data_IF_521587381702
#
_entry.id   IF_521587381702
#
_cell.length_a   1.000
_cell.length_b   1.000
_cell.length_c   1.000
_cell.angle_alpha   90.00
_cell.angle_beta   90.00
_cell.angle_gamma   90.00
#
_symmetry.space_group_name_H-M   'P 1'
#
loop_
_entity.id
_entity.type
_entity.pdbx_description
1 polymer ?
#
# COMPACT_ATOMS: atom_id res chain seq x y z
N UNK A 1 42.03 -14.15 -9.28
CA UNK A 1 40.44 -13.29 -8.51
C UNK A 1 41.11 -11.88 -9.40
N UNK A 2 40.10 -11.76 -9.92
CA UNK A 2 40.20 -9.37 -10.28
C UNK A 2 39.66 -8.94 -8.98
N UNK A 3 40.33 -8.15 -8.58
CA UNK A 3 40.45 -6.93 -7.70
C UNK A 3 38.89 -6.83 -7.61
N UNK A 4 38.64 -6.95 -6.14
CA UNK A 4 36.66 -6.58 -5.88
C UNK A 4 36.93 -5.15 -5.27
N UNK A 5 36.13 -3.96 -5.73
CA UNK A 5 35.92 -2.67 -5.20
C UNK A 5 35.02 -2.65 -4.21
N UNK A 6 35.22 -1.97 -3.34
CA UNK A 6 34.03 -1.63 -2.56
C UNK A 6 32.68 -0.87 -2.94
N UNK A 7 31.53 -1.15 -3.51
CA UNK A 7 30.58 0.25 -3.91
C UNK A 7 29.90 0.50 -2.93
N UNK A 8 29.93 1.46 -2.45
CA UNK A 8 28.76 1.90 -1.10
C UNK A 8 27.94 3.50 -0.99
N UNK A 9 27.06 3.38 -0.75
CA UNK A 9 26.43 4.76 -0.37
C UNK A 9 25.28 4.71 0.74
N UNK A 10 24.59 5.43 0.55
CA UNK A 10 22.90 5.40 1.33
C UNK A 10 21.64 5.66 0.63
N UNK A 11 20.67 5.28 1.01
CA UNK A 11 19.47 5.44 1.10
C UNK A 11 18.75 6.50 1.57
N UNK A 12 18.22 7.66 1.15
CA UNK A 12 16.93 8.55 1.43
C UNK A 12 15.72 8.86 1.31
N UNK A 13 14.93 9.79 1.93
CA UNK A 13 13.36 9.96 1.10
C UNK A 13 13.79 11.19 1.47
N UNK A 14 13.91 12.45 0.80
CA UNK A 14 13.61 13.85 1.42
C UNK A 14 11.95 13.91 2.32
N UNK A 15 11.42 13.25 1.37
CA UNK A 15 9.80 13.45 1.93
C UNK A 15 9.71 12.95 3.06
N UNK A 16 9.99 12.04 3.55
CA UNK A 16 9.93 11.61 5.35
C UNK A 16 10.89 11.71 6.01
N UNK A 17 11.56 12.79 5.52
CA UNK A 17 13.05 13.22 6.27
C UNK A 17 12.11 14.33 6.62
N UNK A 18 11.09 15.12 5.87
CA UNK A 18 9.96 16.43 7.08
C UNK A 18 9.58 15.82 7.76
N UNK A 19 9.27 14.77 8.30
CA UNK A 19 8.63 14.03 8.83
C UNK A 19 9.46 13.03 9.85
N UNK A 20 10.78 14.08 10.27
CA UNK A 20 11.67 13.50 11.20
C UNK A 20 11.59 11.77 10.92
N UNK A 21 11.28 10.84 9.99
CA UNK A 21 10.99 9.21 9.47
C UNK A 21 12.62 9.27 8.20
N UNK A 22 12.99 8.25 8.91
CA UNK A 22 14.13 7.16 7.98
C UNK A 22 13.20 6.08 7.18
N UNK A 23 14.08 5.94 5.96
CA UNK A 23 13.30 4.69 5.10
C UNK A 23 13.79 3.39 6.00
N UNK A 24 12.30 2.46 6.27
CA UNK A 24 12.91 1.09 7.10
C UNK A 24 12.61 -0.22 5.35
N UNK A 25 12.67 -1.23 5.88
CA UNK A 25 13.00 -2.49 4.91
C UNK A 25 13.36 -2.09 3.46
N UNK A 26 14.87 -2.11 3.59
CA UNK A 26 15.33 -1.13 2.14
C UNK A 26 16.06 -2.55 1.28
N UNK A 27 16.04 -2.55 0.36
CA UNK A 27 16.41 -3.23 -0.28
C UNK A 27 17.63 -2.71 -1.29
N UNK A 28 18.55 -2.68 -1.88
CA UNK A 28 19.47 -2.53 -2.93
C UNK A 28 19.88 -3.34 -3.89
N UNK A 29 19.72 -3.54 -5.14
CA UNK A 29 20.00 -5.15 -5.74
C UNK A 29 21.27 -4.53 -7.02
N UNK A 30 22.11 -5.32 -7.38
CA UNK A 30 23.22 -5.01 -8.20
C UNK A 30 23.48 -6.14 -9.16
N UNK A 31 23.16 -5.49 -10.44
CA UNK A 31 22.85 -6.13 -11.67
C UNK A 31 24.54 -6.50 -12.52
N UNK A 32 24.87 -7.41 -12.92
CA UNK A 32 25.75 -7.92 -14.15
C UNK A 32 25.05 -8.55 -15.01
N UNK A 33 24.67 -7.65 -16.18
CA UNK A 33 24.36 -8.46 -17.10
C UNK A 33 22.96 -8.40 -17.32
N UNK A 34 22.50 -10.20 -17.49
CA UNK A 34 21.04 -10.95 -17.25
C UNK A 34 21.89 -12.10 -16.10
N UNK A 35 22.82 -12.01 -15.33
CA UNK A 35 23.27 -12.72 -14.16
C UNK A 35 21.94 -12.31 -12.41
N UNK A 36 22.00 -13.23 -11.52
CA UNK A 36 21.59 -13.19 -10.65
C UNK A 36 22.09 -12.12 -9.66
N UNK A 37 21.34 -10.74 -9.17
CA UNK A 37 22.16 -9.47 -8.78
C UNK A 37 22.74 -10.46 -7.64
N UNK A 38 23.35 -9.26 -6.87
CA UNK A 38 23.68 -8.91 -5.47
C UNK A 38 22.43 -8.38 -4.78
N UNK A 39 22.37 -8.71 -3.66
CA UNK A 39 21.32 -8.41 -3.03
C UNK A 39 21.97 -7.98 -1.77
N UNK A 40 20.87 -6.32 -1.43
CA UNK A 40 21.28 -6.03 0.21
C UNK A 40 20.17 -5.82 1.02
N UNK A 41 19.78 -6.00 2.11
CA UNK A 41 18.66 -5.94 2.63
C UNK A 41 19.01 -5.49 4.35
N UNK A 42 18.16 -4.41 4.45
CA UNK A 42 18.47 -3.43 5.68
C UNK A 42 17.64 -2.56 6.32
N UNK A 43 16.90 -2.60 7.46
CA UNK A 43 16.69 -1.29 7.88
C UNK A 43 17.39 0.07 8.10
N UNK A 44 18.59 -0.34 8.07
CA UNK A 44 19.54 1.09 7.90
C UNK A 44 19.74 0.97 6.73
N UNK A 45 20.11 2.53 6.14
CA UNK A 45 20.00 3.39 4.80
C UNK A 45 21.44 3.40 4.47
N UNK A 46 22.39 3.04 4.76
CA UNK A 46 23.56 2.77 4.13
C UNK A 46 24.53 1.18 3.75
N UNK A 47 24.47 1.12 2.79
CA UNK A 47 24.53 -0.26 1.87
C UNK A 47 26.20 -0.39 1.20
N UNK A 48 26.27 -1.82 0.78
CA UNK A 48 27.68 -1.71 0.44
C UNK A 48 27.55 -3.26 -0.48
N UNK A 49 28.70 -3.02 -1.60
CA UNK A 49 28.91 -4.14 -2.40
C UNK A 49 30.16 -4.70 -2.69
N UNK A 50 30.90 -5.62 -2.83
CA UNK A 50 32.28 -5.94 -3.54
C UNK A 50 32.01 -6.77 -4.68
N UNK A 51 32.42 -6.00 -5.71
CA UNK A 51 32.28 -6.24 -6.78
C UNK A 51 33.30 -5.90 -8.08
N UNK A 52 33.88 -7.03 -9.14
CA UNK A 52 35.04 -6.36 -9.92
C UNK A 52 34.59 -5.44 -10.83
N UNK A 53 35.62 -4.78 -11.93
CA UNK A 53 35.67 -3.32 -12.56
C UNK A 53 34.62 -4.39 -13.36
N UNK A 54 33.58 -3.35 -13.76
CA UNK A 54 32.64 -3.48 -15.00
C UNK A 54 31.35 -2.55 -14.65
N UNK A 55 30.79 -2.61 -15.33
CA UNK A 55 29.04 -1.60 -15.84
C UNK A 55 28.31 -2.49 -15.02
N UNK A 56 27.54 -2.05 -13.93
CA UNK A 56 26.24 -2.92 -13.30
C UNK A 56 25.14 -1.61 -13.45
N UNK A 57 24.00 -2.29 -13.51
CA UNK A 57 22.58 -1.83 -13.21
C UNK A 57 22.03 -1.49 -11.69
N UNK A 58 21.43 -0.83 -11.19
CA UNK A 58 21.02 -0.98 -10.12
C UNK A 58 19.66 -1.00 -9.73
N UNK A 59 19.15 -1.12 -8.92
CA UNK A 59 17.97 -1.05 -8.20
C UNK A 59 17.21 -0.30 -7.10
N UNK A 60 17.24 0.34 -6.34
CA UNK A 60 16.86 0.42 -4.69
C UNK A 60 15.68 0.79 -4.44
N UNK A 61 15.37 -0.14 -3.55
CA UNK A 61 13.81 0.06 -3.05
C UNK A 61 13.97 0.34 -1.55
N UNK A 62 12.58 0.58 -0.56
CA UNK A 62 11.98 0.39 0.17
C UNK A 62 10.50 0.06 0.16
N UNK A 63 10.08 -0.76 1.22
CA UNK A 63 8.49 -0.79 1.30
C UNK A 63 7.84 0.64 1.32
N UNK A 64 8.77 1.30 1.81
CA UNK A 64 7.69 3.19 1.96
C UNK A 64 8.37 4.18 0.89
N UNK A 65 8.79 3.31 -0.27
CA UNK A 65 8.87 4.39 -1.29
C UNK A 65 9.19 3.81 -2.67
N UNK A 66 9.08 4.44 -3.74
CA UNK A 66 9.36 4.31 -4.89
C UNK A 66 10.59 3.76 -5.38
N UNK A 67 10.65 3.07 -6.14
CA UNK A 67 11.97 2.11 -6.77
C UNK A 67 12.87 3.36 -7.67
N UNK A 68 14.01 3.48 -7.56
CA UNK A 68 14.93 4.06 -8.46
C UNK A 68 16.22 2.87 -9.05
N UNK A 69 16.27 3.26 -9.90
CA UNK A 69 17.03 2.26 -10.95
C UNK A 69 18.41 3.84 -11.41
N UNK A 70 19.78 2.89 -11.28
CA UNK A 70 20.58 3.68 -12.20
C UNK A 70 21.24 2.87 -12.59
N UNK A 71 22.83 3.49 -12.73
CA UNK A 71 23.67 2.29 -13.27
C UNK A 71 25.18 3.05 -12.65
N UNK A 72 26.13 2.03 -12.14
CA UNK A 72 27.48 2.78 -11.96
C UNK A 72 28.32 1.67 -12.22
N UNK A 73 29.55 2.72 -13.29
CA UNK A 73 30.94 2.07 -13.51
C UNK A 73 31.69 1.91 -12.20
N UNK A 74 32.15 0.74 -12.27
CA UNK A 74 33.49 0.37 -11.25
C UNK A 74 34.63 0.46 -12.62
N UNK A 75 35.53 1.36 -11.88
CA UNK A 75 36.70 1.44 -12.94
C UNK A 75 38.17 0.04 -12.22
N UNK A 76 38.56 -0.07 -12.97
CA UNK A 76 40.09 -1.23 -13.21
C UNK A 76 40.81 -0.69 -11.76
N UNK A 77 40.96 -1.55 -10.49
CA UNK A 77 41.98 -1.21 -9.63
C UNK A 77 41.59 -0.06 -8.83
N UNK A 78 40.12 0.39 -8.29
CA UNK A 78 39.24 1.18 -7.62
C UNK A 78 39.10 0.25 -6.68
N UNK A 79 39.88 0.37 -5.46
CA UNK A 79 39.57 -0.03 -3.67
C UNK A 79 38.12 0.01 -3.18
N UNK A 80 37.53 1.45 -3.55
CA UNK A 80 36.47 1.73 -3.26
C UNK A 80 35.64 2.61 -3.54
N UNK A 81 34.76 2.88 -4.37
CA UNK A 81 33.54 3.53 -4.75
C UNK A 81 32.37 4.28 -4.11
N UNK A 82 32.18 5.33 -3.72
CA UNK A 82 30.88 5.91 -3.44
C UNK A 82 29.87 6.50 -3.83
N UNK A 83 28.76 5.76 -4.47
CA UNK A 83 27.78 6.40 -5.12
C UNK A 83 26.75 7.52 -4.92
N UNK A 84 27.46 7.63 -3.23
CA UNK A 84 26.96 8.88 -2.50
C UNK A 84 25.12 8.51 -2.40
N UNK A 85 23.72 9.17 -2.47
CA UNK A 85 22.97 9.12 -1.49
C UNK A 85 21.87 9.06 -2.99
N UNK A 86 20.92 7.80 -2.98
CA UNK A 86 20.02 7.61 -3.73
C UNK A 86 18.87 8.21 -2.90
N UNK A 87 18.17 8.77 -3.33
CA UNK A 87 16.66 9.48 -3.01
C UNK A 87 15.62 8.86 -3.65
N UNK A 88 14.71 8.05 -2.59
CA UNK A 88 13.44 7.42 -3.23
C UNK A 88 12.26 8.43 -2.55
N UNK A 89 11.67 8.78 -3.78
CA UNK A 89 9.86 9.37 -3.36
C UNK A 89 9.44 8.28 -2.41
N UNK A 90 8.74 9.00 -1.22
CA UNK A 90 7.80 8.16 -0.45
C UNK A 90 6.81 8.18 -1.39
N UNK A 91 6.06 6.70 -0.88
CA UNK A 91 4.49 6.22 -1.20
C UNK A 91 4.00 7.33 -0.84
N UNK A 92 2.86 7.47 -0.75
CA UNK A 92 1.88 8.67 0.07
C UNK A 92 0.93 8.15 1.18
N UNK A 93 0.78 6.84 1.08
CA UNK A 93 0.45 6.51 2.52
C UNK A 93 1.46 6.42 3.63
N UNK A 94 3.15 5.82 2.93
CA UNK A 94 3.96 6.15 4.21
C UNK A 94 4.21 7.46 4.49
N UNK A 95 3.67 8.66 3.75
CA UNK A 95 3.51 10.22 4.29
C UNK A 95 2.53 10.34 5.13
N UNK A 96 1.47 9.30 4.80
CA UNK A 96 0.09 9.50 5.76
C UNK A 96 0.49 8.89 7.39
N UNK A 97 1.18 8.20 7.45
CA UNK A 97 1.68 7.63 8.40
C UNK A 97 1.77 8.47 9.68
N UNK A 98 0.84 8.31 11.32
CA UNK A 98 0.92 9.14 12.11
C UNK A 98 0.11 10.35 11.68
N UNK A 99 -0.23 10.94 10.48
CA UNK A 99 -1.50 12.13 9.90
C UNK A 99 -2.43 11.47 10.07
N UNK A 100 -3.39 12.60 10.32
CA UNK A 100 -4.93 12.21 10.31
C UNK A 100 -5.31 12.08 9.02
N UNK A 101 -6.26 10.77 9.20
CA UNK A 101 -6.61 10.16 7.66
C UNK A 101 -7.36 11.46 6.91
N UNK A 102 -7.37 10.96 5.32
CA UNK A 102 -8.12 12.35 4.40
C UNK A 102 -9.87 11.67 4.51
N UNK A 103 -10.45 12.62 4.53
CA UNK A 103 -11.54 12.24 4.72
C UNK A 103 -12.52 12.03 3.95
N UNK A 104 -13.59 11.41 3.56
CA UNK A 104 -14.22 11.08 2.23
C UNK A 104 -14.82 11.85 1.40
N UNK A 105 -14.54 11.63 0.17
CA UNK A 105 -14.50 12.68 -0.88
C UNK A 105 -15.50 11.83 -1.94
N UNK A 106 -16.00 11.88 -2.20
CA UNK A 106 -17.09 11.96 -3.76
C UNK A 106 -17.78 10.30 -3.70
N UNK A 107 -18.01 10.32 -2.72
CA UNK A 107 -18.82 8.92 -2.31
C UNK A 107 -20.05 9.20 -2.91
N UNK A 108 -20.51 8.65 -3.98
CA UNK A 108 -22.16 8.56 -4.78
C UNK A 108 -23.37 7.62 -3.78
N UNK A 109 -23.13 6.78 -3.66
CA UNK A 109 -23.85 5.71 -2.54
C UNK A 109 -23.07 5.26 -1.73
N UNK A 110 -24.23 4.93 -0.40
CA UNK A 110 -23.61 3.94 0.47
C UNK A 110 -24.39 2.82 0.65
N UNK A 111 -23.92 1.57 0.81
CA UNK A 111 -24.62 0.16 1.33
C UNK A 111 -24.47 0.04 2.82
N UNK A 112 -25.27 -1.00 3.58
CA UNK A 112 -25.32 -0.93 4.41
C UNK A 112 -24.98 0.13 5.57
N UNK A 113 -25.04 1.17 4.94
CA UNK A 113 -25.22 2.34 6.23
C UNK A 113 -25.93 4.09 5.62
N UNK A 114 -26.09 4.54 6.68
CA UNK A 114 -26.30 5.88 6.00
C UNK A 114 -24.82 6.57 5.71
N UNK A 115 -24.43 8.07 4.62
CA UNK A 115 -23.43 8.32 4.80
C UNK A 115 -22.80 8.35 6.03
N UNK A 116 -21.77 8.28 5.85
CA UNK A 116 -20.56 7.99 6.96
C UNK A 116 -19.67 9.57 6.97
N UNK A 117 -18.81 9.91 7.96
CA UNK A 117 -17.35 11.10 8.01
C UNK A 117 -16.91 9.99 8.80
N UNK A 118 -15.41 9.82 8.24
CA UNK A 118 -14.52 9.75 9.23
C UNK A 118 -13.89 10.61 10.70
N UNK A 119 -14.38 11.39 10.32
CA UNK A 119 -14.29 12.59 11.31
C UNK A 119 -15.45 11.92 13.05
N UNK A 120 -16.37 11.47 12.28
CA UNK A 120 -17.75 11.22 13.05
C UNK A 120 -17.33 9.20 14.09
N UNK A 121 -16.02 8.82 12.93
CA UNK A 121 -15.49 7.54 13.22
C UNK A 121 -14.32 7.24 14.81
N UNK A 122 -14.05 8.91 15.38
CA UNK A 122 -13.06 8.73 16.02
C UNK A 122 -13.58 8.21 17.62
N UNK A 123 -12.66 7.41 18.14
CA UNK A 123 -12.90 6.54 19.32
C UNK A 123 -12.63 5.14 18.70
N UNK A 124 -13.40 4.93 17.55
CA UNK A 124 -13.11 3.51 16.84
C UNK A 124 -11.89 3.77 16.02
N UNK A 125 -11.34 2.26 16.12
CA UNK A 125 -10.25 1.86 15.30
C UNK A 125 -10.74 1.59 13.65
N UNK A 126 -10.31 1.91 12.83
CA UNK A 126 -11.47 2.03 11.37
C UNK A 126 -10.62 1.79 10.39
N UNK A 127 -11.10 0.22 9.88
CA UNK A 127 -10.07 -0.67 8.57
C UNK A 127 -10.95 0.30 7.54
N UNK A 128 -10.51 0.86 6.58
CA UNK A 128 -10.67 1.24 5.29
C UNK A 128 -9.97 0.12 4.09
N UNK A 129 -11.19 -0.71 3.49
CA UNK A 129 -10.60 -1.81 2.42
C UNK A 129 -10.81 -1.19 1.34
N UNK A 130 -9.72 -0.92 0.75
CA UNK A 130 -10.45 -0.30 -1.00
C UNK A 130 -10.30 -1.84 -1.73
N UNK A 131 -11.27 -1.95 -2.76
CA UNK A 131 -11.72 -2.92 -3.56
C UNK A 131 -12.40 -2.58 -4.89
N UNK A 132 -12.87 -3.96 -5.44
CA UNK A 132 -13.73 -3.21 -6.57
C UNK A 132 -14.37 -5.16 -6.70
N UNK A 133 -15.86 -5.49 -7.01
CA UNK A 133 -16.19 -6.72 -7.30
C UNK A 133 -15.41 -7.49 -8.94
N UNK A 134 -14.83 -6.57 -9.65
CA UNK A 134 -14.18 -7.40 -10.64
C UNK A 134 -12.62 -7.69 -10.46
N UNK A 135 -12.31 -7.07 -9.11
CA UNK A 135 -11.16 -7.45 -8.47
C UNK A 135 -11.22 -9.41 -7.94
N UNK A 136 -10.63 -9.94 -8.60
CA UNK A 136 -10.48 -11.65 -8.63
C UNK A 136 -10.13 -11.53 -6.92
N UNK A 137 -8.63 -11.07 -6.41
CA UNK A 137 -8.20 -11.09 -5.30
C UNK A 137 -8.88 -10.59 -4.31
N UNK A 138 -9.80 -9.33 -4.61
CA UNK A 138 -10.53 -8.70 -3.76
C UNK A 138 -12.01 -9.36 -3.14
N UNK A 139 -12.12 -9.95 -3.86
CA UNK A 139 -13.18 -10.63 -3.94
C UNK A 139 -13.67 -12.08 -2.93
N UNK A 140 -11.97 -12.52 -3.29
CA UNK A 140 -11.32 -14.37 -2.91
C UNK A 140 -11.44 -13.68 -1.67
N UNK A 141 -10.64 -12.63 -0.44
CA UNK A 141 -10.22 -12.49 0.38
C UNK A 141 -11.15 -11.66 1.17
N UNK A 142 -12.37 -11.29 0.65
CA UNK A 142 -13.47 -10.79 1.13
C UNK A 142 -14.00 -11.87 2.65
N UNK A 143 -13.84 -13.24 2.84
CA UNK A 143 -14.15 -14.07 3.74
C UNK A 143 -13.17 -13.75 5.15
N UNK A 144 -11.44 -13.19 4.32
CA UNK A 144 -11.15 -12.65 5.62
C UNK A 144 -11.50 -11.73 6.06
N UNK A 145 -11.82 -10.74 5.69
CA UNK A 145 -12.53 -9.28 6.26
C UNK A 145 -14.03 -10.15 6.95
N UNK A 146 -14.53 -10.67 6.32
CA UNK A 146 -15.88 -11.19 7.32
C UNK A 146 -15.32 -11.83 8.81
N UNK A 147 -14.06 -12.59 8.98
CA UNK A 147 -13.89 -12.74 10.05
C UNK A 147 -13.77 -11.66 10.97
N UNK A 148 -12.70 -11.23 10.27
CA UNK A 148 -12.20 -9.88 11.02
C UNK A 148 -12.88 -8.87 11.48
N UNK A 149 -14.55 -8.83 11.07
CA UNK A 149 -15.45 -8.00 11.16
C UNK A 149 -15.82 -8.70 12.42
N UNK A 150 -16.41 -9.86 12.49
CA UNK A 150 -17.07 -10.56 13.45
C UNK A 150 -16.25 -10.84 14.76
N UNK A 151 -14.78 -11.06 14.45
CA UNK A 151 -14.10 -11.26 15.93
C UNK A 151 -13.56 -9.44 16.65
N UNK A 152 -13.93 -8.52 15.67
CA UNK A 152 -13.46 -7.91 16.24
C UNK A 152 -14.94 -6.12 16.63
N UNK A 153 -15.68 -6.28 16.05
CA UNK A 153 -16.84 -5.31 15.28
C UNK A 153 -17.06 -4.81 16.76
N UNK A 154 -17.47 -5.78 17.86
CA UNK A 154 -18.18 -5.39 18.99
C UNK A 154 -16.75 -5.18 20.22
N UNK A 155 -15.62 -4.83 19.57
CA UNK A 155 -14.34 -4.61 20.47
C UNK A 155 -14.02 -2.98 20.36
N UNK A 156 -14.95 -2.22 19.30
CA UNK A 156 -14.63 -1.11 18.57
C UNK A 156 -13.86 -0.91 17.62
N UNK A 157 -14.06 -2.03 16.34
CA UNK A 157 -13.52 -1.80 15.03
C UNK A 157 -14.45 -1.70 14.26
N UNK A 158 -14.46 -0.68 13.14
CA UNK A 158 -15.31 -0.71 12.10
C UNK A 158 -14.52 -0.79 10.84
N UNK A 159 -15.28 -1.64 9.79
CA UNK A 159 -14.59 -1.68 8.54
C UNK A 159 -15.39 -0.75 7.88
N UNK A 160 -14.76 -0.54 6.31
CA UNK A 160 -15.80 0.02 5.57
C UNK A 160 -14.94 0.12 3.94
N UNK A 161 -15.78 -0.48 3.36
CA UNK A 161 -15.16 -1.10 1.94
C UNK A 161 -15.69 -0.02 1.40
N UNK A 162 -14.72 0.35 0.25
CA UNK A 162 -14.68 1.54 -0.23
C UNK A 162 -14.09 0.84 -1.97
N UNK A 163 -15.44 0.38 -2.67
CA UNK A 163 -15.26 0.34 -3.98
C UNK A 163 -15.01 1.02 -5.29
N UNK A 164 -14.14 0.86 -5.55
CA UNK A 164 -13.50 1.51 -6.75
C UNK A 164 -14.26 1.01 -7.98
N UNK A 165 -15.05 1.70 -8.53
CA UNK A 165 -15.38 1.58 -10.07
C UNK A 165 -14.51 1.79 -10.87
N UNK A 166 -14.73 0.78 -12.24
CA UNK A 166 -13.99 0.93 -12.99
C UNK A 166 -14.47 1.30 -14.75
N UNK A 167 -16.01 2.19 -14.32
CA UNK A 167 -16.50 2.92 -15.33
C UNK A 167 -17.55 2.02 -15.58
N UNK A 168 -17.92 1.20 -14.92
CA UNK A 168 -19.26 0.48 -14.87
C UNK A 168 -20.60 1.15 -14.58
N UNK A 169 -20.22 2.25 -14.04
CA UNK A 169 -21.10 2.64 -13.47
C UNK A 169 -22.27 2.48 -12.19
N UNK A 170 -21.51 1.59 -11.35
CA UNK A 170 -22.03 1.05 -9.94
C UNK A 170 -21.97 2.58 -8.82
N UNK A 171 -23.15 2.81 -9.43
CA UNK A 171 -23.13 4.18 -8.61
C UNK A 171 -24.56 4.21 -7.39
N UNK A 172 -25.32 2.86 -7.34
CA UNK A 172 -25.72 2.55 -6.13
C UNK A 172 -25.70 1.06 -5.52
N UNK A 173 -26.46 0.89 -4.72
CA UNK A 173 -26.14 -0.51 -4.10
C UNK A 173 -26.80 -1.70 -4.73
N UNK A 174 -27.94 -1.00 -5.41
CA UNK A 174 -28.63 -2.34 -6.21
C UNK A 174 -27.76 -2.95 -7.10
N UNK A 175 -27.16 -1.75 -7.85
CA UNK A 175 -26.41 -2.29 -8.87
C UNK A 175 -24.92 -3.18 -8.40
N UNK A 176 -24.16 -2.76 -7.54
CA UNK A 176 -23.60 -3.14 -6.89
C UNK A 176 -23.96 -4.74 -6.39
N UNK A 177 -25.05 -5.00 -5.53
CA UNK A 177 -25.67 -6.09 -5.04
C UNK A 177 -26.15 -7.34 -6.27
N UNK A 178 -26.61 -6.55 -7.84
CA UNK A 178 -26.76 -7.38 -8.67
C UNK A 178 -24.84 -8.01 -9.41
N UNK A 179 -24.27 -7.28 -8.77
CA UNK A 179 -22.99 -7.52 -9.65
C UNK A 179 -22.16 -9.04 -8.55
N UNK A 180 -22.63 -8.90 -7.12
CA UNK A 180 -22.06 -9.60 -6.11
C UNK A 180 -23.03 -11.15 -5.82
N UNK A 181 -24.41 -10.91 -6.95
CA UNK A 181 -25.07 -11.98 -6.03
C UNK A 181 -24.14 -13.16 -6.45
N UNK A 182 -23.54 -13.99 -8.02
CA UNK A 182 -22.98 -14.93 -8.20
C UNK A 182 -21.63 -14.99 -7.52
N UNK A 183 -21.26 -14.01 -6.98
CA UNK A 183 -19.80 -13.85 -6.14
C UNK A 183 -19.96 -14.60 -4.86
N UNK A 184 -21.65 -13.75 -4.02
CA UNK A 184 -21.77 -13.97 -3.25
C UNK A 184 -22.16 -15.91 -2.67
N UNK A 185 -23.10 -16.16 -3.81
CA UNK A 185 -22.97 -17.65 -3.56
C UNK A 185 -22.03 -18.27 -3.76
N UNK A 186 -21.20 -18.20 -4.64
CA UNK A 186 -19.72 -18.77 -5.14
C UNK A 186 -19.06 -18.86 -4.20
N UNK A 187 -18.47 -17.95 -4.12
CA UNK A 187 -17.58 -17.53 -3.09
C UNK A 187 -17.40 -17.64 -1.38
N UNK A 188 -18.48 -16.74 -1.29
CA UNK A 188 -19.19 -16.11 0.09
C UNK A 188 -20.14 -17.25 0.82
N UNK A 189 -20.35 -18.14 0.39
CA UNK A 189 -20.93 -19.38 0.87
C UNK A 189 -22.95 -18.22 1.16
N UNK A 190 -22.88 -17.71 0.62
CA UNK A 190 -24.16 -17.07 0.65
C UNK A 190 -24.27 -15.74 1.37
N UNK A 191 -23.09 -15.40 2.09
CA UNK A 191 -23.23 -14.41 3.41
C UNK A 191 -23.13 -13.11 2.64
N UNK A 192 -23.51 -11.99 2.66
CA UNK A 192 -23.86 -11.01 2.37
C UNK A 192 -22.84 -10.27 3.34
N UNK A 193 -21.83 -9.00 2.70
CA UNK A 193 -21.34 -8.07 3.17
C UNK A 193 -21.06 -7.49 4.32
N UNK A 194 -21.25 -7.51 5.72
CA UNK A 194 -21.61 -6.89 6.70
C UNK A 194 -21.35 -5.65 7.13
N UNK A 195 -20.44 -5.45 6.71
CA UNK A 195 -20.29 -3.96 7.13
C UNK A 195 -20.45 -2.62 6.21
N UNK A 196 -20.79 -1.29 6.41
CA UNK A 196 -20.28 -0.21 5.26
C UNK A 196 -19.73 -0.70 4.22
N UNK A 197 -20.11 -0.14 2.86
CA UNK A 197 -19.60 -0.05 1.44
C UNK A 197 -19.97 1.55 1.04
N UNK A 198 -18.56 2.43 0.89
CA UNK A 198 -19.01 3.07 0.38
C UNK A 198 -18.83 3.24 -1.48
N UNK A 199 -19.48 3.57 -2.14
CA UNK A 199 -19.34 3.56 -3.64
C UNK A 199 -18.48 4.84 -3.99
N UNK A 200 -17.96 4.71 -4.86
CA UNK A 200 -17.37 5.87 -5.37
C UNK A 200 -16.79 5.62 -7.07
N UNK A 201 -17.06 6.44 -8.26
CA UNK A 201 -17.29 6.17 -9.23
C UNK A 201 -15.67 6.72 -9.67
N UNK A 202 -15.00 6.25 -10.80
CA UNK A 202 -13.70 6.81 -11.17
C UNK A 202 -14.13 7.03 -12.20
N UNK A 203 -13.62 8.84 -12.97
CA UNK A 203 -13.71 9.91 -13.05
C UNK A 203 -12.79 9.49 -14.41
N UNK A 204 -13.39 9.24 -15.21
CA UNK A 204 -13.41 8.22 -16.94
C UNK A 204 -12.06 7.90 -17.53
N UNK A 205 -10.71 7.79 -16.64
CA UNK A 205 -9.65 7.76 -16.80
C UNK A 205 -9.39 6.32 -17.18
N UNK A 206 -9.26 5.58 -18.19
CA UNK A 206 -9.41 4.03 -18.67
C UNK A 206 -8.11 3.45 -17.63
N UNK A 207 -8.31 2.59 -16.80
CA UNK A 207 -7.50 1.51 -15.99
C UNK A 207 -6.05 0.80 -17.02
N UNK A 208 -5.87 1.26 -17.78
CA UNK A 208 -4.79 0.26 -18.61
C UNK A 208 -3.56 1.46 -19.44
N UNK A 209 -2.59 1.00 -19.09
CA UNK A 209 -1.56 1.42 -19.50
C UNK A 209 -0.91 2.90 -19.45
N UNK A 210 -0.01 2.91 -18.50
CA UNK A 210 1.46 3.65 -18.47
C UNK A 210 1.67 4.62 -17.17
N UNK A 211 2.64 4.09 -16.32
CA UNK A 211 3.67 4.29 -15.11
C UNK A 211 3.12 5.77 -14.31
N UNK A 212 2.20 6.65 -14.89
CA UNK A 212 1.72 8.03 -13.95
C UNK A 212 0.58 7.85 -13.60
N UNK A 213 -0.47 6.87 -13.18
CA UNK A 213 -1.48 6.64 -13.16
C UNK A 213 -2.33 7.13 -11.71
N UNK A 214 -2.44 8.93 -11.47
CA UNK A 214 -3.22 8.82 -10.66
C UNK A 214 -4.71 8.47 -10.50
N UNK A 215 -5.10 7.50 -9.78
CA UNK A 215 -6.40 6.91 -9.72
C UNK A 215 -6.81 7.60 -9.73
N UNK A 216 -8.31 7.35 -11.01
CA UNK A 216 -9.00 8.31 -10.94
C UNK A 216 -10.47 8.63 -10.25
N UNK A 217 -10.19 7.95 -9.33
CA UNK A 217 -10.99 8.17 -7.62
C UNK A 217 -9.84 9.37 -6.37
N UNK A 218 -10.46 10.17 -6.44
CA UNK A 218 -9.68 10.92 -5.58
C UNK A 218 -9.22 10.74 -4.10
N UNK A 219 -10.54 9.74 -3.41
CA UNK A 219 -10.37 9.50 -2.45
C UNK A 219 -9.42 8.05 -2.43
N UNK A 220 -9.06 7.69 -3.58
CA UNK A 220 -8.22 6.29 -3.47
C UNK A 220 -6.74 7.41 -3.74
N UNK A 221 -6.50 8.65 -4.83
CA UNK A 221 -5.62 9.27 -4.68
C UNK A 221 -5.24 9.73 -3.09
N UNK A 222 -5.54 10.08 -2.06
CA UNK A 222 -5.54 11.06 -1.20
C UNK A 222 -4.72 9.91 -0.56
N UNK A 223 -5.27 8.76 -0.18
CA UNK A 223 -4.70 7.75 0.40
C UNK A 223 -3.35 6.83 -0.36
N UNK A 224 -2.94 7.21 -1.53
CA UNK A 224 -1.89 6.73 -2.16
C UNK A 224 -2.19 5.41 -3.05
N UNK A 225 -3.53 4.74 -2.98
CA UNK A 225 -4.07 3.66 -3.51
C UNK A 225 -3.77 3.73 -5.32
N UNK A 226 -2.58 2.95 -5.83
CA UNK A 226 -2.41 2.46 -6.78
C UNK A 226 -2.58 0.91 -7.44
N UNK A 227 -3.32 0.20 -6.40
CA UNK A 227 -3.84 -1.06 -6.59
C UNK A 227 -4.66 -1.69 -4.87
N UNK A 228 -5.52 -2.62 -6.00
CA UNK A 228 -6.28 -3.27 -5.09
C UNK A 228 -6.12 -4.76 -5.02
N UNK A 229 -6.61 -5.74 -4.05
CA UNK A 229 -7.06 -5.06 -2.37
C UNK A 229 -5.88 -4.38 -1.77
N UNK A 230 -6.15 -3.27 -1.45
CA UNK A 230 -5.60 -2.77 -0.34
C UNK A 230 -6.49 -2.03 0.78
N UNK A 231 -5.79 -2.26 2.10
CA UNK A 231 -6.43 -1.96 3.43
C UNK A 231 -5.68 -0.57 4.25
N UNK A 232 -6.35 0.27 4.72
CA UNK A 232 -5.60 1.38 5.32
C UNK A 232 -6.16 0.89 6.61
N UNK A 233 -5.41 1.17 8.07
CA UNK A 233 -6.37 1.06 9.20
C UNK A 233 -5.43 2.55 9.54
N UNK A 234 -6.55 3.07 10.85
CA UNK A 234 -6.54 4.04 11.30
C UNK A 234 -6.93 3.71 12.69
N UNK A 235 -5.94 4.65 13.53
CA UNK A 235 -6.21 4.62 14.84
C UNK A 235 -7.30 5.45 15.50
N UNK A 236 -7.59 5.38 17.12
CA UNK A 236 -9.02 6.16 17.53
C UNK A 236 -8.84 7.29 17.43
N UNK A 237 -7.95 8.29 17.15
CA UNK A 237 -7.72 9.74 17.22
C UNK A 237 -7.57 10.30 15.56
N UNK A 238 -7.61 8.74 14.73
CA UNK A 238 -8.76 9.40 13.45
C UNK A 238 -6.90 9.57 12.93
N UNK A 239 -5.94 8.88 12.93
CA UNK A 239 -4.72 8.55 12.45
C UNK A 239 -4.79 7.78 12.08
N UNK A 240 -3.61 7.51 10.06
CA UNK A 240 -3.45 6.36 9.66
C UNK A 240 -2.06 6.03 10.39
N UNK A 241 -2.10 4.53 10.75
CA UNK A 241 -1.31 3.63 11.12
C UNK A 241 -0.56 2.85 10.28
N UNK A 242 -0.99 2.09 9.41
CA UNK A 242 -0.48 1.63 8.05
C UNK A 242 -1.41 1.08 7.54
N UNK A 243 -0.98 0.60 6.00
CA UNK A 243 -1.60 -0.05 5.59
C UNK A 243 -1.72 -1.91 5.94
N UNK A 244 -2.87 -2.44 5.33
CA UNK A 244 -3.27 -3.91 5.83
C UNK A 244 -3.58 -4.72 5.24
N UNK A 245 -3.44 -5.80 5.10
CA UNK A 245 -3.91 -6.61 4.40
C UNK A 245 -4.31 -8.20 5.49
N UNK A 246 -6.20 -8.26 5.33
CA UNK A 246 -6.63 -9.38 5.90
C UNK A 246 -6.63 -10.67 6.03
N UNK A 247 -6.05 -11.68 6.74
CA UNK A 247 -5.54 -12.77 6.98
C UNK A 247 -3.77 -12.77 6.54
N UNK A 248 -3.29 -11.64 6.86
CA UNK A 248 -1.92 -11.55 7.31
C UNK A 248 -1.24 -11.79 8.69
N UNK A 249 -1.47 -12.61 9.19
CA UNK A 249 -0.21 -12.59 10.65
C UNK A 249 0.07 -11.54 11.22
N UNK A 250 1.33 -10.57 10.06
CA UNK A 250 1.87 -9.65 10.45
C UNK A 250 0.92 -8.07 10.86
N UNK A 251 -0.43 -8.25 9.93
CA UNK A 251 -0.87 -7.19 10.00
C UNK A 251 -2.16 -7.26 11.07
N UNK A 252 -2.18 -8.56 11.10
CA UNK A 252 -3.70 -8.77 12.39
C UNK A 252 -2.50 -8.10 13.81
N UNK A 253 -1.41 -8.50 13.76
CA UNK A 253 -0.41 -8.12 15.05
C UNK A 253 -1.01 -6.86 15.09
N UNK A 254 -0.75 -5.67 14.11
CA UNK A 254 -0.75 -4.36 14.22
C UNK A 254 -2.32 -3.94 14.36
N UNK A 255 -3.07 -4.36 13.85
CA UNK A 255 -4.77 -4.26 14.33
C UNK A 255 -4.70 -4.39 15.58
N UNK A 256 -4.53 -5.51 16.22
CA UNK A 256 -4.35 -5.82 17.65
C UNK A 256 -3.99 -4.83 18.25
N UNK A 257 -2.33 -4.35 18.18
CA UNK A 257 -1.88 -3.51 19.06
C UNK A 257 -2.35 -2.15 18.76
N UNK A 258 -3.57 -1.87 17.92
CA UNK A 258 -3.86 -0.69 17.45
C UNK A 258 -5.00 -0.88 18.08
N UNK A 259 -6.10 -1.45 17.89
CA UNK A 259 -6.79 -1.98 19.25
C UNK A 259 -6.46 -1.97 20.53
N UNK A 260 -5.69 -2.10 21.00
CA UNK A 260 -4.72 -1.77 22.36
C UNK A 260 -4.67 -0.75 22.59
N UNK A 261 -4.13 0.13 21.71
CA UNK A 261 -4.32 1.56 22.01
C UNK A 261 -2.38 2.04 22.42
N UNK A 262 -1.81 1.18 21.73
CA UNK A 262 -0.34 1.26 21.81
C UNK A 262 0.26 1.53 20.54
#
# INVERSE_FOLDING_TARGET
>A
MEPQCRVFGRLTSNELGTLNRNLAANAVYLYSGDERPLGWFSDQTAFHFYVPPGTYRFKAYSSEAHEVSGTVTVPPDQAELEIGTINLAAKRWALLRGQPAPEFQEVVAWKNSEPLKLSDLRGNVVLLEFWGYWCGPCVGRMADLFSVYDKYRDQGLVIIGIHLDTGEGIDSPAKLDEKLAEIKNRLWKGRDIPFPVALVLEHQVPFRADVERKAGCPLAADYGIDSVPTGVLIDRQGRVVDTYYAGRDSDEAVLLKTMAGN
#
